data_IF_348684476260
#
_entry.id   IF_348684476260
#
_cell.length_a   1.000
_cell.length_b   1.000
_cell.length_c   1.000
_cell.angle_alpha   90.00
_cell.angle_beta   90.00
_cell.angle_gamma   90.00
#
_symmetry.space_group_name_H-M   'P 1'
#
loop_
_entity.id
_entity.type
_entity.pdbx_description
1 polymer ?
2 polymer ?
#
loop_
_entity_poly.entity_id
_entity_poly.type
_entity_poly.pdbx_seq_one_letter_code
_entity_poly.pdbx_strand_id
2 'polydeoxyribonucleotide' '(DA)(DA)(DA)(DA)(DA)(DA)' ?
#
# COMPACT_ATOMS: atom_id res chain seq x y z
N UNK A 1 -10.05 -38.94 5.85
CA UNK A 1 -10.36 -38.28 7.11
C UNK A 1 -10.12 -36.79 7.05
N UNK A 2 -10.23 -36.25 5.85
CA UNK A 2 -9.88 -34.87 5.63
C UNK A 2 -10.98 -33.95 6.15
N UNK A 3 -10.63 -32.69 6.31
CA UNK A 3 -11.57 -31.61 6.59
C UNK A 3 -11.45 -30.63 5.44
N UNK A 4 -12.59 -30.22 4.89
CA UNK A 4 -12.59 -29.37 3.70
C UNK A 4 -12.03 -27.99 4.02
N UNK A 5 -10.82 -27.73 3.56
CA UNK A 5 -10.19 -26.43 3.71
C UNK A 5 -10.27 -25.63 2.42
N UNK A 6 -11.30 -25.89 1.62
CA UNK A 6 -11.51 -25.12 0.40
C UNK A 6 -11.95 -23.70 0.70
N UNK A 7 -12.54 -23.46 1.87
CA UNK A 7 -12.92 -22.12 2.26
C UNK A 7 -11.76 -21.32 2.83
N UNK A 8 -10.55 -21.88 2.83
CA UNK A 8 -9.39 -21.15 3.33
C UNK A 8 -8.79 -20.30 2.23
N UNK A 9 -8.40 -20.93 1.12
CA UNK A 9 -7.76 -20.19 0.04
C UNK A 9 -8.73 -19.23 -0.63
N UNK A 10 -10.02 -19.52 -0.59
CA UNK A 10 -10.98 -18.56 -1.09
C UNK A 10 -11.12 -17.36 -0.17
N UNK A 11 -10.69 -17.49 1.08
CA UNK A 11 -10.88 -16.40 2.02
C UNK A 11 -9.65 -15.52 2.14
N UNK A 12 -8.46 -16.07 1.97
CA UNK A 12 -7.27 -15.28 2.25
C UNK A 12 -6.52 -14.87 0.99
N UNK A 13 -6.81 -15.49 -0.15
CA UNK A 13 -6.34 -14.90 -1.40
C UNK A 13 -7.11 -13.62 -1.69
N UNK A 14 -8.38 -13.59 -1.32
CA UNK A 14 -9.10 -12.33 -1.29
C UNK A 14 -8.65 -11.45 -0.13
N UNK A 15 -8.01 -12.04 0.88
CA UNK A 15 -7.43 -11.23 1.93
C UNK A 15 -6.15 -10.55 1.49
N UNK A 16 -5.25 -11.30 0.85
CA UNK A 16 -4.00 -10.71 0.41
C UNK A 16 -4.17 -9.84 -0.82
N UNK A 17 -5.28 -9.99 -1.54
CA UNK A 17 -5.61 -9.03 -2.57
C UNK A 17 -6.09 -7.71 -2.03
N UNK A 18 -6.39 -7.64 -0.74
CA UNK A 18 -6.79 -6.39 -0.11
C UNK A 18 -5.64 -5.70 0.60
N UNK A 19 -4.59 -6.44 0.96
CA UNK A 19 -3.39 -5.80 1.48
C UNK A 19 -2.70 -4.98 0.40
N UNK A 20 -2.78 -5.43 -0.85
CA UNK A 20 -2.21 -4.68 -1.96
C UNK A 20 -2.98 -3.40 -2.21
N UNK A 21 -4.28 -3.40 -1.92
CA UNK A 21 -5.09 -2.22 -2.19
C UNK A 21 -4.75 -1.09 -1.24
N UNK A 22 -4.55 -1.41 0.04
CA UNK A 22 -4.20 -0.38 1.01
C UNK A 22 -2.71 -0.18 1.14
N UNK A 23 -1.91 -0.81 0.29
CA UNK A 23 -0.51 -0.47 0.21
C UNK A 23 -0.33 0.64 -0.80
N UNK A 24 -1.07 0.55 -1.90
CA UNK A 24 -1.04 1.60 -2.90
C UNK A 24 -1.70 2.88 -2.47
N UNK A 25 -2.52 2.83 -1.43
CA UNK A 25 -3.12 4.04 -0.90
C UNK A 25 -2.20 4.76 0.07
N UNK A 26 -1.12 4.13 0.49
CA UNK A 26 -0.13 4.78 1.35
C UNK A 26 0.98 5.40 0.52
N UNK A 27 1.38 4.70 -0.54
CA UNK A 27 2.40 5.18 -1.46
C UNK A 27 1.96 6.49 -2.10
N UNK A 28 0.67 6.60 -2.40
CA UNK A 28 0.13 7.85 -2.89
C UNK A 28 0.12 8.97 -1.87
N UNK A 29 0.34 8.68 -0.60
CA UNK A 29 0.43 9.71 0.41
C UNK A 29 1.84 9.95 0.91
N UNK A 30 2.78 9.08 0.60
CA UNK A 30 4.17 9.35 0.94
C UNK A 30 4.89 10.16 -0.11
N UNK A 31 4.40 10.17 -1.35
CA UNK A 31 5.00 11.03 -2.36
C UNK A 31 4.62 12.48 -2.17
N UNK A 32 3.65 12.78 -1.33
CA UNK A 32 3.34 14.17 -1.04
C UNK A 32 4.46 14.78 -0.23
N UNK A 33 4.97 14.06 0.76
CA UNK A 33 6.09 14.57 1.52
C UNK A 33 7.43 14.24 0.89
N UNK A 34 7.43 13.67 -0.30
CA UNK A 34 8.68 13.61 -1.04
C UNK A 34 8.81 14.78 -2.00
N UNK A 35 7.72 15.13 -2.68
CA UNK A 35 7.73 16.27 -3.59
C UNK A 35 7.87 17.56 -2.82
N UNK A 36 7.08 17.73 -1.77
CA UNK A 36 7.19 18.94 -0.97
C UNK A 36 8.47 19.01 -0.17
N UNK A 37 9.20 17.91 -0.06
CA UNK A 37 10.47 17.96 0.63
C UNK A 37 11.54 18.67 -0.15
N UNK A 38 11.47 18.62 -1.47
CA UNK A 38 12.56 19.15 -2.26
C UNK A 38 12.15 20.31 -3.15
N UNK A 39 10.89 20.74 -3.10
CA UNK A 39 10.61 22.08 -3.60
C UNK A 39 10.67 23.07 -2.46
N UNK A 40 10.85 22.62 -1.23
CA UNK A 40 11.26 23.55 -0.20
C UNK A 40 12.72 23.89 -0.34
N UNK A 41 13.51 22.95 -0.87
CA UNK A 41 14.93 23.18 -1.02
C UNK A 41 15.24 24.15 -2.15
N UNK A 42 14.34 24.26 -3.12
CA UNK A 42 14.54 25.24 -4.18
C UNK A 42 14.31 26.65 -3.66
N UNK A 43 13.31 26.84 -2.81
CA UNK A 43 13.04 28.17 -2.29
C UNK A 43 14.10 28.62 -1.31
N UNK A 44 14.71 27.70 -0.58
CA UNK A 44 15.72 28.10 0.39
C UNK A 44 17.02 28.47 -0.28
N UNK A 45 17.38 27.78 -1.35
CA UNK A 45 18.66 28.03 -2.00
C UNK A 45 18.63 29.31 -2.81
N UNK A 46 17.45 29.72 -3.26
CA UNK A 46 17.29 30.96 -4.01
C UNK A 46 17.61 32.18 -3.17
#
# INVERSE_FOLDING_TARGET
GVIDTSAVESAITDGQGDMKAIGGYIVGALVILAVAGLIYSMLRKA
#
